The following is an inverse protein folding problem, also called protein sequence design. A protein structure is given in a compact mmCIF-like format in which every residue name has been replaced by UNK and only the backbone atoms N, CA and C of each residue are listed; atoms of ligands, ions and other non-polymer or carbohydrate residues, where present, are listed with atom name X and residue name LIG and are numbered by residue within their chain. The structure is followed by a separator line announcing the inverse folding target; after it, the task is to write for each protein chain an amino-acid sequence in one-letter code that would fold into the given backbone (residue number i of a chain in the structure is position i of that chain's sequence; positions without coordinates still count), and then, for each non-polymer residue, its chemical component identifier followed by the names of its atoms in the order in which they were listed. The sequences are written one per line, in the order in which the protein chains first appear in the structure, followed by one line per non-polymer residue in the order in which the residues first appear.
data_IF_725270156314
#
_entry.id   IF_725270156314
#
_cell.length_a   1.000
_cell.length_b   1.000
_cell.length_c   1.000
_cell.angle_alpha   90.00
_cell.angle_beta   90.00
_cell.angle_gamma   90.00
#
_symmetry.space_group_name_H-M   'P 1'
#
loop_
_entity.id
_entity.type
_entity.pdbx_description
1 polymer ?
#
# COMPACT_ATOMS: atom_id res chain seq x y z
N UNK A 1 11.05 4.17 24.09
CA UNK A 1 9.24 5.21 23.83
C UNK A 1 8.99 4.47 22.38
N UNK A 2 8.38 3.89 21.57
CA UNK A 2 8.16 3.60 20.17
C UNK A 2 6.89 4.92 19.67
N UNK A 3 6.82 5.30 18.76
CA UNK A 3 5.98 6.13 18.30
C UNK A 3 5.85 5.69 16.70
N UNK A 4 4.09 5.32 17.05
CA UNK A 4 3.39 4.54 15.37
C UNK A 4 2.43 5.48 14.89
N UNK A 5 2.20 5.54 13.70
CA UNK A 5 1.55 6.44 13.00
C UNK A 5 0.82 5.39 11.89
N UNK A 6 -0.57 6.06 11.89
CA UNK A 6 -1.46 5.38 10.87
C UNK A 6 -2.17 7.04 10.17
N UNK A 7 -1.92 6.80 8.55
CA UNK A 7 -3.34 7.74 8.35
C UNK A 7 -4.43 6.99 7.82
N UNK A 8 -5.31 7.45 8.21
CA UNK A 8 -6.70 6.71 7.93
C UNK A 8 -7.77 7.53 7.37
N UNK A 9 -8.78 7.25 7.43
CA UNK A 9 -10.24 7.87 6.96
C UNK A 9 -11.37 7.40 7.79
N UNK A 10 -12.82 7.72 7.93
CA UNK A 10 -13.56 6.81 8.66
C UNK A 10 -14.28 5.45 8.02
N UNK A 11 -13.81 5.07 6.64
CA UNK A 11 -13.83 3.83 6.19
C UNK A 11 -13.26 2.87 6.54
N UNK A 12 -12.08 3.16 7.11
CA UNK A 12 -10.89 2.41 7.57
C UNK A 12 -10.78 2.47 9.01
N UNK A 13 -11.30 2.47 9.68
CA UNK A 13 -11.63 2.69 11.60
C UNK A 13 -11.24 1.64 11.69
N UNK A 14 -12.58 0.74 11.50
CA UNK A 14 -12.35 -1.25 11.81
C UNK A 14 -11.17 -1.46 11.58
N UNK A 15 -10.49 -1.83 9.94
CA UNK A 15 -9.40 -2.06 9.89
C UNK A 15 -7.61 -0.99 10.86
N UNK A 16 -7.69 0.06 11.23
CA UNK A 16 -6.91 0.81 11.99
C UNK A 16 -7.19 0.16 13.22
N UNK A 17 -8.42 -0.17 13.96
CA UNK A 17 -8.30 -0.52 14.73
C UNK A 17 -7.57 -2.17 15.43
N UNK A 18 -7.57 -3.39 14.20
CA UNK A 18 -7.52 -4.44 14.27
C UNK A 18 -6.08 -3.78 14.01
N UNK A 19 -5.47 -3.67 13.46
CA UNK A 19 -4.09 -3.33 13.46
C UNK A 19 -3.51 -2.84 14.70
N UNK A 20 -4.65 -1.75 15.10
CA UNK A 20 -4.01 -1.11 16.50
C UNK A 20 -3.66 -2.30 17.54
N UNK A 21 -4.55 -3.11 18.34
CA UNK A 21 -4.96 -4.32 18.62
C UNK A 21 -3.50 -5.29 18.74
N UNK A 22 -3.62 -5.80 17.18
CA UNK A 22 -2.62 -6.61 17.01
C UNK A 22 -0.90 -6.42 17.12
N UNK A 23 -0.62 -4.80 17.23
CA UNK A 23 0.42 -4.03 17.27
C UNK A 23 0.29 -4.28 18.93
N UNK A 24 -0.80 -3.75 19.75
CA UNK A 24 -0.74 -3.69 21.26
C UNK A 24 -0.39 -5.32 21.88
N UNK A 25 -0.93 -6.10 21.23
CA UNK A 25 -1.09 -7.59 21.74
C UNK A 25 0.20 -8.33 21.41
N UNK A 26 1.23 -7.94 20.54
CA UNK A 26 2.18 -8.20 20.25
C UNK A 26 3.69 -7.13 21.05
N UNK A 27 3.23 -6.34 21.57
CA UNK A 27 4.14 -5.33 22.38
C UNK A 27 3.68 -4.96 23.29
N UNK A 28 3.19 -5.68 24.59
CA UNK A 28 2.45 -5.47 25.57
C UNK A 28 3.19 -4.43 26.52
N UNK A 29 4.70 -5.23 26.61
CA UNK A 29 5.74 -4.20 27.47
C UNK A 29 6.18 -3.16 26.99
N UNK A 30 6.09 -2.88 25.51
CA UNK A 30 5.95 -1.77 24.98
C UNK A 30 5.89 -0.74 25.64
N UNK A 31 6.53 0.69 25.36
CA UNK A 31 6.00 2.52 25.74
C UNK A 31 5.43 2.59 24.52
N UNK A 32 4.60 2.50 23.59
CA UNK A 32 3.54 2.94 22.82
C UNK A 32 2.81 4.55 22.58
N UNK A 33 3.09 5.25 21.62
CA UNK A 33 2.70 6.56 21.39
C UNK A 33 1.70 6.25 20.24
N UNK A 34 0.59 5.83 19.70
CA UNK A 34 -0.11 6.12 18.57
C UNK A 34 -0.30 7.81 17.99
N UNK A 35 -0.12 7.42 16.93
CA UNK A 35 -0.33 8.76 16.10
C UNK A 35 -1.33 8.42 15.05
N UNK A 36 -2.83 9.34 15.00
CA UNK A 36 -3.72 8.98 14.16
C UNK A 36 -4.05 10.36 13.30
N UNK A 37 -3.93 10.18 12.09
CA UNK A 37 -3.91 11.39 10.92
C UNK A 37 -5.48 10.91 10.31
N UNK A 38 -6.36 11.75 10.64
CA UNK A 38 -7.33 11.48 10.06
C UNK A 38 -7.77 12.55 8.87
N UNK A 39 -7.72 11.52 7.81
CA UNK A 39 -7.88 12.35 6.14
C UNK A 39 -9.69 12.69 5.64
N UNK A 40 -10.58 12.55 6.63
CA UNK A 40 -11.99 12.86 5.68
C UNK A 40 -12.29 14.42 6.01
N UNK A 41 -12.40 14.71 4.38
CA UNK A 41 -13.10 15.73 4.07
C UNK A 41 -14.23 16.25 5.07
N UNK A 42 -13.98 17.65 5.83
CA UNK A 42 -14.90 18.52 6.74
C UNK A 42 -16.18 17.78 6.56
N UNK A 43 -17.16 16.93 6.54
CA UNK A 43 -18.02 17.08 7.97
C UNK A 43 -18.18 17.29 9.49
N UNK A 44 -18.95 18.36 9.91
CA UNK A 44 -18.74 18.93 11.40
C UNK A 44 -17.90 17.99 12.60
N UNK A 45 -16.82 19.32 13.00
CA UNK A 45 -16.16 18.49 14.09
C UNK A 45 -16.23 17.61 15.19
N UNK A 46 -17.77 17.27 15.57
CA UNK A 46 -18.34 16.39 16.21
C UNK A 46 -18.21 15.19 16.35
N UNK A 47 -18.71 14.89 14.97
CA UNK A 47 -18.73 13.43 14.33
C UNK A 47 -17.50 12.96 13.75
N UNK A 48 -16.39 14.14 13.13
CA UNK A 48 -15.30 12.88 13.80
C UNK A 48 -14.57 12.62 15.11
N UNK A 49 -14.84 13.22 15.97
CA UNK A 49 -14.59 12.65 17.26
C UNK A 49 -14.92 11.25 17.92
N UNK A 50 -16.68 11.07 17.50
CA UNK A 50 -17.37 10.13 18.11
C UNK A 50 -16.54 8.74 16.92
N UNK A 51 -16.39 8.71 15.87
CA UNK A 51 -16.16 7.96 14.51
C UNK A 51 -14.71 7.30 15.67
N UNK A 52 -13.57 8.35 15.72
CA UNK A 52 -12.26 7.99 15.98
C UNK A 52 -11.93 7.80 17.49
N UNK A 53 -13.19 7.79 18.10
CA UNK A 53 -13.27 7.42 19.69
C UNK A 53 -12.54 5.86 20.08
N UNK A 54 -13.59 4.58 19.01
CA UNK A 54 -13.03 3.39 19.44
C UNK A 54 -11.09 3.19 19.47
N UNK A 55 -10.94 3.97 18.87
CA UNK A 55 -9.38 3.51 18.23
C UNK A 55 -8.65 4.36 19.68
N UNK A 56 -9.16 5.45 20.66
CA UNK A 56 -8.42 5.84 21.63
C UNK A 56 -9.36 4.75 22.70
N UNK A 57 -9.64 4.11 22.48
CA UNK A 57 -10.51 3.05 23.82
C UNK A 57 -9.74 1.79 23.45
N UNK A 58 -9.20 1.70 22.33
CA UNK A 58 -8.43 0.59 21.82
C UNK A 58 -6.85 0.76 22.86
N UNK A 59 -6.48 1.95 22.53
CA UNK A 59 -5.21 2.40 23.22
C UNK A 59 -5.46 2.21 24.67
N UNK A 60 -6.33 3.15 25.49
CA UNK A 60 -6.13 3.13 26.90
C UNK A 60 -6.55 1.87 27.12
N UNK A 61 -7.58 1.16 26.41
CA UNK A 61 -7.77 -0.50 26.55
C UNK A 61 -6.01 -1.39 27.10
N UNK A 62 -4.98 -1.30 26.27
CA UNK A 62 -3.61 -1.43 26.46
C UNK A 62 -2.96 -0.41 27.29
N UNK A 63 -3.09 0.27 28.10
CA UNK A 63 -2.50 1.20 28.33
C UNK A 63 -1.09 1.78 27.72
N UNK A 64 -1.94 2.42 26.10
CA UNK A 64 -0.83 3.02 25.28
C UNK A 64 -1.44 3.94 25.06
N UNK A 65 -0.51 5.21 24.86
CA UNK A 65 -0.82 6.82 24.11
C UNK A 65 -1.56 6.70 23.16
N UNK A 66 -2.44 7.73 22.44
CA UNK A 66 -3.22 7.82 21.52
C UNK A 66 -2.96 9.55 21.03
N UNK A 67 -2.65 10.01 20.09
CA UNK A 67 -2.88 11.38 19.80
C UNK A 67 -3.29 11.73 18.21
N UNK A 68 -4.20 12.45 18.13
CA UNK A 68 -5.37 12.57 16.89
C UNK A 68 -4.88 14.02 16.12
N UNK A 69 -4.72 13.76 15.00
CA UNK A 69 -4.42 14.81 14.12
C UNK A 69 -5.70 15.00 12.81
N UNK A 70 -5.37 16.18 11.99
CA UNK A 70 -6.31 16.02 11.34
C UNK A 70 -5.40 16.90 9.95
N UNK A 71 -5.12 15.89 8.65
CA UNK A 71 -4.46 16.67 7.97
C UNK A 71 -5.39 17.55 7.10
N UNK A 72 -4.65 18.96 7.11
CA UNK A 72 -5.76 20.22 6.59
C UNK A 72 -6.14 19.42 4.39
N UNK A 73 -7.21 19.64 4.73
CA UNK A 73 -7.93 19.61 3.20
C UNK A 73 -6.86 20.30 2.04
N UNK A 74 -6.43 21.46 2.44
CA UNK A 74 -5.52 22.37 1.58
C UNK A 74 -4.55 22.05 0.78
N UNK A 75 -3.74 20.83 1.95
CA UNK A 75 -2.64 20.39 1.46
C UNK A 75 -3.18 18.89 0.92
N UNK A 76 -4.18 18.54 0.99
CA UNK A 76 -4.44 16.71 -0.14
C UNK A 76 -5.07 17.29 -1.71
N UNK A 77 -6.11 18.36 -0.98
CA UNK A 77 -6.63 18.85 -2.90
C UNK A 77 -5.35 19.11 -3.83
N UNK A 78 -4.53 19.48 -3.43
CA UNK A 78 -2.73 19.95 -4.54
C UNK A 78 -2.98 18.13 -5.02
N UNK A 79 -2.80 17.61 -4.27
CA UNK A 79 -2.82 15.90 -4.55
C UNK A 79 -3.94 15.54 -5.89
N UNK A 80 -5.22 15.93 -5.94
CA UNK A 80 -6.05 15.04 -5.66
C UNK A 80 -6.43 14.73 -7.29
N UNK A 81 -5.62 15.18 -8.31
CA UNK A 81 -5.83 15.38 -9.34
C UNK A 81 -5.59 13.87 -10.58
N UNK A 82 -4.65 13.37 -9.93
CA UNK A 82 -3.53 12.10 -10.82
C UNK A 82 -3.70 10.90 -10.31
N UNK A 83 -4.19 10.36 -9.26
CA UNK A 83 -4.51 8.68 -9.13
C UNK A 83 -5.23 7.77 -9.33
N UNK A 84 -5.44 6.66 -8.94
CA UNK A 84 -6.07 5.71 -9.52
C UNK A 84 -7.22 5.60 -8.89
N UNK A 85 -8.48 4.88 -9.04
CA UNK A 85 -9.56 5.64 -8.71
C UNK A 85 -9.88 4.91 -7.56
N UNK A 86 -8.93 4.12 -6.99
CA UNK A 86 -9.04 2.88 -5.71
C UNK A 86 -8.65 3.43 -4.82
N UNK A 87 -7.18 4.47 -4.76
CA UNK A 87 -6.52 4.87 -3.74
C UNK A 87 -6.83 6.20 -3.83
N UNK A 88 -7.10 6.47 -2.50
CA UNK A 88 -7.49 7.41 -1.48
C UNK A 88 -6.25 8.79 -1.42
N UNK A 89 -6.54 10.02 -1.82
CA UNK A 89 -5.76 11.03 -1.01
C UNK A 89 -4.88 10.62 0.29
N UNK A 90 -5.53 9.73 0.83
CA UNK A 90 -5.22 9.46 2.38
C UNK A 90 -3.77 8.61 2.45
N UNK A 91 -3.24 8.10 1.40
CA UNK A 91 -1.67 7.80 0.86
C UNK A 91 -0.82 8.83 1.07
N UNK A 92 -0.78 10.07 0.26
CA UNK A 92 -0.19 11.16 0.70
C UNK A 92 0.12 11.40 1.98
N UNK A 93 -1.37 11.35 2.45
CA UNK A 93 -0.79 12.17 4.50
C UNK A 93 0.45 11.60 5.28
N UNK A 94 0.92 10.50 4.43
CA UNK A 94 2.37 9.94 5.64
C UNK A 94 3.35 11.13 5.00
N UNK A 95 3.78 12.09 3.91
CA UNK A 95 4.49 12.35 3.86
C UNK A 95 4.42 13.68 4.21
N UNK A 96 3.18 14.28 5.32
CA UNK A 96 3.23 15.25 6.23
C UNK A 96 3.63 15.09 7.61
N UNK A 97 3.64 13.72 7.84
CA UNK A 97 4.25 13.46 9.13
C UNK A 97 5.33 14.43 9.85
N UNK A 98 6.16 14.73 9.10
CA UNK A 98 7.39 15.65 9.45
C UNK A 98 6.71 16.67 10.34
N UNK A 99 5.81 17.48 8.65
CA UNK A 99 5.43 18.87 9.76
C UNK A 99 3.76 18.42 10.78
N UNK A 100 3.37 17.40 11.09
CA UNK A 100 2.20 17.27 11.44
C UNK A 100 2.60 16.45 12.96
N UNK A 101 3.53 15.93 13.55
CA UNK A 101 4.28 15.37 14.55
C UNK A 101 5.36 16.55 15.10
N UNK A 102 5.43 17.08 16.45
CA UNK A 102 6.02 17.15 17.25
C UNK A 102 7.03 17.04 17.13
N UNK A 103 7.61 18.22 16.82
CA UNK A 103 9.58 18.54 16.64
C UNK A 103 10.35 17.49 17.10
N UNK A 104 10.21 17.24 18.75
CA UNK A 104 10.91 16.43 19.74
C UNK A 104 10.44 14.95 19.07
N UNK A 105 10.11 14.75 18.12
CA UNK A 105 9.60 13.33 18.13
C UNK A 105 10.38 13.32 16.68
N UNK A 106 11.68 12.35 16.69
CA UNK A 106 13.18 12.25 15.29
C UNK A 106 12.56 11.35 14.87
N UNK A 107 11.91 10.06 14.99
CA UNK A 107 11.53 9.15 14.10
C UNK A 107 10.19 8.43 14.80
N UNK A 108 9.20 7.76 13.34
CA UNK A 108 8.34 7.29 13.61
C UNK A 108 7.91 5.84 12.67
N UNK A 109 7.67 5.34 13.04
CA UNK A 109 7.24 3.71 12.25
C UNK A 109 5.76 4.50 11.90
N UNK A 110 5.93 4.40 10.37
CA UNK A 110 4.36 4.42 9.76
C UNK A 110 3.77 2.98 9.36
N UNK A 111 2.87 2.94 9.62
CA UNK A 111 1.94 1.32 9.63
C UNK A 111 0.84 1.77 8.58
N UNK A 112 0.40 1.43 7.60
CA UNK A 112 -1.18 1.42 6.95
C UNK A 112 -2.36 0.45 7.46
N UNK A 113 -3.18 1.16 7.18
CA UNK A 113 -4.21 0.09 7.70
C UNK A 113 -4.73 -0.64 7.91
N UNK A 114 -4.20 -1.37 6.64
CA UNK A 114 -4.61 -2.66 6.23
C UNK A 114 -3.65 -3.81 6.43
N UNK A 115 -3.25 -4.00 7.62
CA UNK A 115 -1.83 -5.04 8.05
C UNK A 115 -2.39 -4.89 9.49
N UNK A 116 -1.01 -6.17 9.52
CA UNK A 116 -1.87 -7.00 11.37
C UNK A 116 -0.45 -7.03 11.62
N UNK A 117 0.10 -6.69 12.76
CA UNK A 117 1.55 -7.01 13.56
C UNK A 117 1.63 -8.44 14.24
N UNK A 118 2.22 -9.91 13.64
CA UNK A 118 2.04 -10.83 14.26
C UNK A 118 2.90 -10.96 15.54
N UNK A 119 3.66 -10.25 15.88
CA UNK A 119 5.42 -10.29 16.21
C UNK A 119 5.89 -9.25 16.98
N UNK A 120 7.10 -8.92 18.05
CA UNK A 120 7.22 -8.03 18.31
C UNK A 120 7.88 -6.86 16.81
N UNK A 121 7.32 -5.69 17.54
CA UNK A 121 8.11 -4.22 16.62
C UNK A 121 9.54 -3.91 17.02
N UNK A 122 10.41 -4.17 18.23
CA UNK A 122 11.46 -4.06 19.36
C UNK A 122 12.27 -4.18 18.09
N UNK A 123 13.03 -4.55 17.41
CA UNK A 123 14.02 -5.65 16.54
C UNK A 123 13.73 -4.21 15.37
N UNK A 124 13.10 -3.90 15.08
CA UNK A 124 12.42 -3.09 13.73
C UNK A 124 12.20 -1.60 14.45
N UNK A 125 12.32 -1.02 15.65
CA UNK A 125 12.00 0.41 15.92
C UNK A 125 13.30 0.42 16.64
N UNK A 126 14.21 -0.55 17.16
CA UNK A 126 15.79 -0.30 17.75
C UNK A 126 16.53 -0.28 16.32
N UNK A 127 16.46 -0.15 14.95
CA UNK A 127 17.24 0.00 13.95
C UNK A 127 17.13 1.90 13.86
N UNK A 128 18.50 1.81 13.87
CA UNK A 128 18.95 3.16 13.82
C UNK A 128 18.91 3.54 12.56
N UNK A 129 18.38 4.31 11.98
CA UNK A 129 19.09 5.36 10.60
C UNK A 129 20.02 6.41 10.28
N UNK A 130 20.59 5.65 9.23
CA UNK A 130 21.69 7.17 9.65
C UNK A 130 21.39 8.41 8.67
N UNK A 131 22.17 9.83 9.86
CA UNK A 131 21.53 10.75 9.61
C UNK A 131 20.88 11.22 8.15
N UNK A 132 21.38 11.13 7.10
CA UNK A 132 20.83 11.22 5.55
C UNK A 132 19.61 10.72 5.20
N UNK A 133 19.43 9.21 5.81
CA UNK A 133 18.66 7.98 5.07
C UNK A 133 16.99 8.56 5.45
N UNK A 134 16.33 9.18 4.97
CA UNK A 134 15.35 9.32 4.87
C UNK A 134 13.68 8.39 5.76
N UNK A 135 14.64 7.23 4.66
CA UNK A 135 13.27 6.67 5.23
C UNK A 135 14.08 4.94 5.24
N UNK A 136 13.39 4.03 6.20
CA UNK A 136 13.85 2.48 6.33
C UNK A 136 12.75 2.14 5.37
N UNK A 137 12.70 1.03 4.56
CA UNK A 137 11.61 0.26 3.97
C UNK A 137 11.79 -1.02 3.33
N UNK A 138 10.76 -1.86 3.11
CA UNK A 138 10.69 -3.13 2.60
C UNK A 138 10.76 -3.25 1.26
N UNK A 139 11.43 -3.68 0.48
CA UNK A 139 11.15 -3.82 -0.93
C UNK A 139 9.86 -4.51 -1.01
N UNK A 140 8.88 -3.71 -2.48
CA UNK A 140 7.91 -4.47 -3.38
C UNK A 140 7.79 -5.56 -3.49
N UNK A 141 6.86 -6.91 -3.56
CA UNK A 141 7.26 -8.22 -4.02
C UNK A 141 7.17 -7.85 -5.58
N UNK A 142 7.43 -7.10 -6.20
CA UNK A 142 7.55 -6.97 -7.68
C UNK A 142 8.41 -5.34 -8.02
N UNK A 143 9.73 -5.72 -6.89
CA UNK A 143 10.53 -4.52 -6.96
C UNK A 143 11.70 -4.16 -8.25
N UNK A 144 11.80 -5.59 -8.68
CA UNK A 144 12.55 -5.57 -10.21
C UNK A 144 11.54 -5.55 -11.01
N UNK A 145 10.50 -5.09 -11.25
CA UNK A 145 9.63 -4.62 -12.43
C UNK A 145 9.89 -3.63 -13.42
N UNK A 146 10.46 -4.05 -14.78
CA UNK A 146 10.54 -2.97 -15.50
C UNK A 146 10.03 -1.47 -15.85
N UNK A 147 8.51 -1.99 -15.15
CA UNK A 147 7.35 -1.03 -15.23
C UNK A 147 7.74 -0.31 -14.54
N UNK A 148 7.64 -0.41 -12.65
CA UNK A 148 8.27 0.29 -12.04
C UNK A 148 9.30 1.22 -12.01
N UNK A 149 10.08 0.62 -12.46
CA UNK A 149 11.32 1.27 -13.00
C UNK A 149 11.43 2.28 -13.64
N UNK A 150 10.33 2.54 -15.04
CA UNK A 150 10.63 3.47 -16.08
C UNK A 150 9.02 4.32 -15.60
N UNK A 151 8.05 4.11 -14.69
CA UNK A 151 7.45 5.07 -14.00
C UNK A 151 7.58 5.81 -13.24
N UNK A 152 8.75 5.39 -11.91
CA UNK A 152 9.67 6.19 -11.36
C UNK A 152 10.82 6.80 -11.59
N UNK A 153 11.50 6.53 -12.86
CA UNK A 153 12.55 6.72 -13.75
C UNK A 153 13.91 6.94 -12.65
N UNK A 154 13.72 5.85 -11.66
CA UNK A 154 14.95 4.96 -11.20
C UNK A 154 15.56 3.97 -12.33
N UNK A 155 17.05 3.79 -12.14
CA UNK A 155 17.80 2.93 -12.77
C UNK A 155 16.82 1.17 -12.42
N UNK A 156 17.20 0.55 -13.48
CA UNK A 156 16.42 -0.83 -13.39
C UNK A 156 17.56 -1.64 -12.47
N UNK A 157 18.18 -1.18 -11.77
CA UNK A 157 19.26 -1.58 -11.19
C UNK A 157 18.90 -1.53 -9.53
N UNK A 158 17.88 -0.37 -9.37
CA UNK A 158 17.34 0.12 -8.21
C UNK A 158 16.35 -1.07 -7.65
N UNK A 159 16.59 -1.03 -6.03
CA UNK A 159 15.03 -1.86 -5.45
C UNK A 159 13.76 -0.80 -5.36
N UNK A 160 12.94 -1.11 -5.93
CA UNK A 160 11.11 -0.48 -5.65
C UNK A 160 10.98 -1.16 -4.60
N UNK A 161 10.27 0.25 -3.38
CA UNK A 161 10.34 -0.24 -1.69
C UNK A 161 8.43 -0.43 -2.02
N UNK A 162 7.93 -1.26 -1.34
CA UNK A 162 6.54 -0.99 -0.73
C UNK A 162 6.19 -0.23 0.38
N UNK A 163 5.08 1.14 0.34
CA UNK A 163 5.10 2.52 1.00
C UNK A 163 4.26 1.71 2.50
N UNK A 164 3.67 0.63 2.54
CA UNK A 164 3.18 0.23 3.63
C UNK A 164 3.72 0.56 5.27
N UNK A 165 4.77 0.09 5.14
CA UNK A 165 5.44 -0.03 6.42
C UNK A 165 7.23 0.73 6.38
N UNK A 166 7.23 1.98 7.10
CA UNK A 166 7.95 2.83 6.88
C UNK A 166 8.86 3.27 8.12
N UNK A 167 9.94 2.92 8.55
CA UNK A 167 10.71 3.46 9.36
C UNK A 167 11.29 5.09 9.03
N UNK A 168 10.85 6.19 10.01
CA UNK A 168 11.10 7.50 8.98
C UNK A 168 11.94 8.09 9.76
N UNK A 169 12.64 9.06 9.27
CA UNK A 169 13.79 9.30 10.17
C UNK A 169 13.02 11.57 9.81
N UNK A 170 12.56 11.62 11.06
CA UNK A 170 11.26 12.73 10.56
C UNK A 170 12.86 14.33 10.89
N UNK A 171 14.23 14.17 11.18
CA UNK A 171 14.58 15.32 11.27
C UNK A 171 15.37 15.05 10.27
N UNK A 172 15.82 14.25 9.31
CA UNK A 172 16.29 14.36 8.06
C UNK A 172 14.87 14.77 7.21
N UNK A 173 13.98 14.39 7.16
CA UNK A 173 12.36 15.21 6.19
C UNK A 173 12.45 16.54 6.61
N UNK A 174 12.75 17.30 7.82
CA UNK A 174 12.42 18.86 8.19
C UNK A 174 13.32 19.17 7.74
N UNK A 175 15.14 18.55 8.07
CA UNK A 175 16.03 19.68 7.38
C UNK A 175 16.36 19.45 5.94
N UNK A 176 16.13 19.15 5.41
CA UNK A 176 16.27 18.76 3.86
C UNK A 176 14.64 18.98 2.97
N UNK A 177 13.80 19.50 4.11
CA UNK A 177 12.58 20.33 3.23
C UNK A 177 12.05 19.27 2.12
N UNK A 178 12.07 17.57 2.50
CA UNK A 178 11.25 16.93 1.54
C UNK A 178 9.99 16.74 1.26
N UNK A 179 9.34 17.97 2.26
CA UNK A 179 7.62 17.69 2.28
C UNK A 179 7.66 18.77 0.95
N UNK A 180 8.17 19.97 0.68
CA UNK A 180 7.98 20.53 -0.05
C UNK A 180 8.23 20.37 -1.57
N UNK A 181 9.77 18.97 -1.30
CA UNK A 181 10.10 18.57 -2.60
C UNK A 181 8.95 17.52 -3.36
N UNK A 182 8.84 16.89 -2.71
CA UNK A 182 7.67 16.07 -2.40
C UNK A 182 6.31 15.99 -3.26
N UNK A 183 5.91 17.40 -2.79
CA UNK A 183 4.48 18.08 -3.04
C UNK A 183 4.55 18.86 -4.72
N UNK A 184 5.87 19.64 -4.83
CA UNK A 184 6.68 19.77 -6.01
C UNK A 184 6.63 18.64 -7.04
N UNK A 185 7.40 17.81 -7.03
CA UNK A 185 7.72 16.34 -7.68
C UNK A 185 6.09 15.83 -8.17
N UNK A 186 5.42 15.31 -6.99
CA UNK A 186 3.75 14.88 -6.98
C UNK A 186 2.87 15.69 -7.93
N UNK A 187 2.86 17.40 -8.59
CA UNK A 187 2.38 17.91 -9.03
C UNK A 187 2.38 18.28 -10.50
N UNK A 188 3.88 17.83 -10.65
CA UNK A 188 4.56 17.86 -11.75
C UNK A 188 4.57 16.86 -12.78
N UNK A 189 4.52 15.54 -11.61
CA UNK A 189 4.60 13.64 -12.07
C UNK A 189 3.68 13.11 -11.38
N UNK A 190 3.09 12.26 -12.60
CA UNK A 190 2.08 11.20 -12.41
C UNK A 190 2.31 9.70 -11.87
N UNK A 191 2.18 9.73 -10.61
CA UNK A 191 2.29 8.27 -10.26
C UNK A 191 1.47 7.60 -9.90
N UNK A 192 1.16 6.71 -10.77
CA UNK A 192 -0.05 5.38 -10.77
C UNK A 192 -0.37 4.48 -9.18
N UNK A 193 0.96 4.93 -8.75
CA UNK A 193 0.72 4.47 -7.17
C UNK A 193 0.96 5.83 -5.96
N UNK A 194 0.80 6.90 -6.52
CA UNK A 194 1.15 7.60 -5.58
C UNK A 194 2.31 8.26 -5.12
N UNK A 195 1.65 7.80 -3.52
CA UNK A 195 3.10 7.93 -2.42
C UNK A 195 4.34 7.34 -2.50
N UNK A 196 3.63 5.84 -3.35
CA UNK A 196 4.79 4.74 -3.32
C UNK A 196 5.67 5.33 -4.30
N UNK A 197 4.69 5.55 -5.76
CA UNK A 197 5.89 5.40 -6.50
C UNK A 197 6.56 6.84 -6.09
N UNK A 198 6.41 8.24 -5.72
CA UNK A 198 6.69 9.18 -5.47
C UNK A 198 8.10 8.93 -4.40
N UNK A 199 7.93 7.84 -3.25
CA UNK A 199 9.05 7.75 -2.30
C UNK A 199 9.96 6.73 -3.16
N UNK A 200 9.59 6.19 -3.74
CA UNK A 200 10.91 5.41 -4.61
C UNK A 200 11.63 6.55 -5.62
N UNK A 201 11.02 7.07 -6.25
CA UNK A 201 11.35 8.14 -7.19
C UNK A 201 12.47 9.52 -6.46
N UNK A 202 12.27 9.43 -5.14
CA UNK A 202 12.82 10.50 -4.68
C UNK A 202 13.68 10.40 -3.86
N UNK A 203 13.66 9.17 -3.47
CA UNK A 203 14.86 8.02 -2.21
C UNK A 203 15.30 7.02 -2.74
N UNK A 204 15.29 6.49 -3.83
CA UNK A 204 15.96 5.75 -4.47
C UNK A 204 17.50 5.15 -4.02
N UNK A 205 18.10 5.94 -4.18
CA UNK A 205 19.57 6.19 -3.72
C UNK A 205 19.86 5.85 -2.23
N UNK A 206 18.87 6.60 -1.21
CA UNK A 206 18.90 6.57 0.03
C UNK A 206 18.05 6.25 0.84
N UNK A 207 17.74 4.88 0.62
CA UNK A 207 16.97 4.07 1.16
C UNK A 207 17.49 2.80 1.92
N UNK A 208 17.52 3.05 3.38
CA UNK A 208 17.89 1.98 4.12
C UNK A 208 16.78 0.80 3.88
N UNK A 209 17.08 -0.56 3.15
CA UNK A 209 16.40 -2.05 2.97
C UNK A 209 16.28 -2.67 4.43
N UNK A 210 14.72 -2.94 4.73
CA UNK A 210 14.58 -3.43 5.90
C UNK A 210 13.87 -4.65 5.92
N UNK A 211 14.47 -6.12 6.38
CA UNK A 211 13.94 -7.27 6.01
C UNK A 211 12.37 -7.65 5.85
N UNK A 212 12.45 -8.53 4.90
CA UNK A 212 11.10 -8.62 4.39
C UNK A 212 9.94 -9.28 5.70
N UNK A 213 10.44 -9.56 6.30
CA UNK A 213 9.33 -10.45 7.46
C UNK A 213 8.74 -9.21 7.92
N UNK A 214 9.02 -7.91 8.03
CA UNK A 214 8.52 -6.57 8.75
C UNK A 214 7.22 -6.07 7.39
N UNK A 215 7.40 -6.38 6.85
CA UNK A 215 6.10 -6.11 5.24
C UNK A 215 5.76 -7.66 4.76
N UNK A 216 5.46 -8.43 4.97
CA UNK A 216 5.32 -9.65 4.23
C UNK A 216 3.79 -9.16 3.02
N UNK A 217 4.01 -9.14 2.23
CA UNK A 217 2.53 -9.03 1.21
C UNK A 217 2.64 -10.12 0.86
N UNK A 218 1.00 -9.86 0.97
CA UNK A 218 -0.11 -11.06 0.79
C UNK A 218 -0.12 -11.55 -0.86
N UNK A 219 0.24 -10.60 -1.73
CA UNK A 219 0.56 -10.84 -3.17
C UNK A 219 1.55 -12.18 -3.10
N UNK A 220 2.48 -11.90 -2.64
CA UNK A 220 3.66 -12.88 -2.23
C UNK A 220 3.16 -14.25 -2.93
N UNK A 221 2.12 -14.88 -1.87
CA UNK A 221 1.64 -16.09 -1.78
C UNK A 221 -0.16 -15.84 -2.86
N UNK A 222 -0.26 -15.01 -3.04
CA UNK A 222 -1.62 -14.88 -4.18
C UNK A 222 -1.15 -15.12 -5.67
N UNK A 223 0.32 -14.92 -5.99
CA UNK A 223 0.50 -14.91 -7.27
C UNK A 223 1.72 -15.55 -7.16
N UNK A 224 2.49 -16.03 -6.23
CA UNK A 224 3.16 -17.58 -6.18
C UNK A 224 5.00 -16.58 -6.02
N UNK A 225 5.38 -16.92 -5.22
CA UNK A 225 7.17 -16.31 -5.33
C UNK A 225 7.68 -16.55 -6.58
N UNK A 226 7.60 -17.26 -7.34
CA UNK A 226 7.68 -17.95 -8.74
C UNK A 226 7.73 -16.76 -10.15
N UNK A 227 6.27 -16.31 -9.58
CA UNK A 227 6.00 -15.02 -10.68
C UNK A 227 5.81 -13.69 -10.12
N UNK A 228 6.68 -13.43 -9.25
CA UNK A 228 7.15 -12.01 -8.57
C UNK A 228 8.37 -11.81 -9.00
N UNK A 229 8.43 -10.11 -9.68
CA UNK A 229 9.77 -9.97 -9.98
C UNK A 229 10.79 -9.46 -9.14
N UNK A 230 11.61 -10.60 -8.39
CA UNK A 230 12.44 -10.41 -7.56
C UNK A 230 13.66 -11.24 -7.64
N UNK A 231 14.74 -10.80 -7.07
CA UNK A 231 16.22 -11.49 -7.40
C UNK A 231 16.02 -12.33 -6.53
N UNK A 232 17.04 -13.41 -6.95
CA UNK A 232 16.71 -14.74 -6.66
C UNK A 232 17.35 -14.48 -5.49
N UNK A 233 18.45 -13.47 -4.89
CA UNK A 233 19.01 -13.34 -3.75
C UNK A 233 17.96 -13.46 -2.30
N UNK A 234 16.97 -12.82 -2.57
CA UNK A 234 15.83 -12.57 -2.14
C UNK A 234 14.96 -14.06 -1.48
N UNK A 235 15.33 -14.90 -2.35
CA UNK A 235 14.14 -15.57 -2.26
C UNK A 235 13.80 -16.76 -1.38
N UNK A 236 14.87 -16.70 -0.58
CA UNK A 236 15.02 -17.80 1.07
C UNK A 236 14.44 -16.81 1.93
N UNK A 237 14.44 -15.59 2.00
CA UNK A 237 14.36 -14.66 2.58
C UNK A 237 13.03 -14.16 2.60
N UNK A 238 12.12 -14.19 1.72
CA UNK A 238 11.13 -13.70 1.37
C UNK A 238 10.12 -14.89 1.86
N UNK A 239 10.27 -16.17 1.68
CA UNK A 239 9.75 -17.84 1.79
C UNK A 239 9.98 -17.40 3.28
N UNK A 240 10.91 -17.12 3.91
CA UNK A 240 11.39 -17.19 5.77
C UNK A 240 9.99 -16.52 5.71
N UNK A 241 10.12 -14.95 5.66
CA UNK A 241 8.76 -14.30 6.06
C UNK A 241 7.67 -14.56 5.60
N UNK A 242 7.26 -15.26 4.51
CA UNK A 242 6.07 -15.74 4.16
C UNK A 242 5.87 -17.73 5.32
N UNK A 243 6.55 -17.78 6.17
CA UNK A 243 6.64 -18.55 7.05
C UNK A 243 6.41 -18.16 8.37
N UNK A 244 6.78 -17.28 8.70
CA UNK A 244 7.42 -16.38 10.20
C UNK A 244 6.85 -15.32 9.99
N UNK A 245 6.05 -14.48 9.34
CA UNK A 245 6.11 -12.87 9.12
C UNK A 245 6.12 -12.32 10.57
N UNK A 246 6.23 -11.17 10.77
CA UNK A 246 5.97 -10.10 11.99
C UNK A 246 4.82 -9.15 11.38
N UNK A 247 4.83 -8.41 10.39
CA UNK A 247 3.60 -7.86 9.51
C UNK A 247 3.47 -8.29 8.76
N UNK A 248 2.23 -8.62 8.68
CA UNK A 248 1.50 -9.07 7.58
C UNK A 248 0.25 -7.91 7.37
N UNK A 249 1.11 -7.70 5.30
CA UNK A 249 0.10 -7.03 4.91
C UNK A 249 -0.78 -7.08 3.71
N UNK A 250 -2.06 -6.75 4.13
CA UNK A 250 -3.35 -7.26 3.12
C UNK A 250 -3.40 -6.01 2.35
N UNK A 251 -2.33 -5.85 1.19
CA UNK A 251 -2.06 -4.74 0.67
C UNK A 251 -3.14 -4.95 -1.10
N UNK A 252 -3.21 -4.17 -1.81
CA UNK A 252 -4.23 -4.07 -3.08
C UNK A 252 -5.95 -4.63 -2.25
N UNK A 253 -6.67 -5.35 -3.45
CA UNK A 253 -8.14 -5.37 -2.88
C UNK A 253 -8.76 -6.51 -2.28
N UNK A 254 -7.82 -7.16 -2.11
CA UNK A 254 -7.75 -8.72 -1.50
C UNK A 254 -7.90 -8.53 0.30
N UNK A 255 -8.78 -7.91 0.36
CA UNK A 255 -8.99 -7.48 1.99
C UNK A 255 -9.43 -8.72 3.11
N UNK A 256 -8.85 -9.18 4.15
CA UNK A 256 -9.41 -10.23 5.14
C UNK A 256 -10.82 -10.07 5.22
N UNK A 257 -11.31 -9.13 5.33
CA UNK A 257 -12.43 -8.67 5.72
C UNK A 257 -13.80 -9.01 4.20
N UNK A 258 -13.15 -8.82 3.33
CA UNK A 258 -13.99 -8.85 1.90
C UNK A 258 -13.69 -10.37 1.60
N UNK A 259 -12.27 -10.80 1.41
CA UNK A 259 -12.33 -12.00 1.02
C UNK A 259 -12.33 -13.22 1.89
N UNK A 260 -13.00 -14.30 1.73
CA UNK A 260 -13.13 -15.24 2.53
C UNK A 260 -11.78 -16.39 2.50
N UNK A 261 -11.00 -16.56 0.85
CA UNK A 261 -10.03 -17.28 1.01
C UNK A 261 -8.68 -16.39 0.65
N UNK A 262 -8.70 -15.23 1.50
CA UNK A 262 -7.46 -14.17 2.04
C UNK A 262 -6.22 -15.30 2.67
N UNK A 263 -5.21 -15.08 2.27
CA UNK A 263 -4.19 -15.38 3.04
C UNK A 263 -3.95 -15.07 4.30
N UNK A 264 -3.60 -15.99 5.52
CA UNK A 264 -3.49 -15.28 7.03
C UNK A 264 -4.92 -15.03 7.21
N UNK A 265 -5.89 -14.80 6.56
CA UNK A 265 -7.28 -14.26 7.29
C UNK A 265 -7.92 -14.81 8.92
N UNK A 266 -7.38 -16.33 9.12
CA UNK A 266 -7.94 -16.39 10.26
C UNK A 266 -6.44 -15.73 11.42
N UNK A 267 -5.57 -14.88 10.98
CA UNK A 267 -4.72 -14.05 11.98
C UNK A 267 -5.30 -12.99 12.21
N UNK A 268 -5.86 -11.94 11.13
CA UNK A 268 -6.68 -10.74 11.07
C UNK A 268 -7.59 -11.39 11.69
N UNK A 269 -8.63 -12.32 11.76
CA UNK A 269 -9.61 -12.55 12.23
C UNK A 269 -9.51 -12.46 14.09
N UNK A 270 -8.50 -13.19 14.15
CA UNK A 270 -8.04 -13.29 15.89
C UNK A 270 -7.79 -11.93 16.64
N UNK A 271 -7.25 -10.97 15.79
CA UNK A 271 -7.21 -9.54 16.18
C UNK A 271 -8.19 -8.92 16.26
N UNK A 272 -9.82 -9.27 15.26
CA UNK A 272 -10.50 -8.56 15.35
C UNK A 272 -11.40 -9.31 16.04
N UNK A 273 -11.74 -10.18 16.79
CA UNK A 273 -12.52 -10.86 17.44
C UNK A 273 -11.78 -10.50 18.93
N UNK A 274 -11.04 -9.92 19.21
CA UNK A 274 -10.31 -9.32 20.13
C UNK A 274 -11.28 -7.48 20.34
N UNK A 275 -11.68 -7.15 18.90
CA UNK A 275 -12.16 -5.72 18.83
C UNK A 275 -13.41 -5.72 19.44
N UNK A 276 -14.04 -4.58 19.61
CA UNK A 276 -15.49 -3.81 19.68
C UNK A 276 -16.36 -4.41 19.25
N UNK A 277 -15.81 -4.78 17.71
CA UNK A 277 -16.63 -4.83 16.20
C UNK A 277 -17.26 -6.30 15.89
N UNK A 278 -16.26 -7.52 16.85
CA UNK A 278 -16.47 -8.80 16.91
C UNK A 278 -17.76 -9.22 16.16
N UNK A 279 -18.95 -8.92 16.65
CA UNK A 279 -20.62 -9.32 16.53
C UNK A 279 -20.93 -8.47 15.48
N UNK A 280 -20.07 -7.27 14.48
CA UNK A 280 -20.34 -6.89 13.50
C UNK A 280 -19.74 -7.63 12.26
N UNK A 281 -20.89 -8.22 11.30
CA UNK A 281 -20.47 -8.84 10.29
C UNK A 281 -20.05 -7.77 9.39
N UNK A 282 -19.16 -8.28 8.30
CA UNK A 282 -18.73 -7.63 7.40
C UNK A 282 -19.85 -7.81 6.46
N UNK A 283 -20.53 -6.96 6.29
CA UNK A 283 -21.03 -7.16 4.68
C UNK A 283 -20.38 -7.41 3.47
N UNK A 284 -20.93 -8.75 3.01
CA UNK A 284 -20.32 -8.84 1.66
C UNK A 284 -18.68 -9.65 1.85
N UNK A 285 -18.96 -10.96 2.47
CA UNK A 285 -17.66 -11.61 2.14
C UNK A 285 -18.14 -12.64 0.90
N UNK A 286 -16.83 -12.28 0.09
CA UNK A 286 -17.19 -13.12 -1.22
C UNK A 286 -16.11 -14.02 -1.23
N UNK A 287 -17.03 -15.34 -1.83
CA UNK A 287 -16.40 -16.21 -1.84
C UNK A 287 -14.84 -16.94 -3.12
N UNK A 288 -15.62 -15.34 -3.52
CA UNK A 288 -14.87 -15.83 -5.19
C UNK A 288 -13.38 -15.18 -5.11
N UNK A 289 -12.65 -15.53 -5.21
CA UNK A 289 -11.00 -15.29 -6.07
C UNK A 289 -11.43 -14.52 -7.65
N UNK A 290 -11.50 -12.98 -7.74
CA UNK A 290 -12.19 -12.97 -8.42
C UNK A 290 -12.38 -11.95 -9.67
N UNK A 291 -13.18 -11.24 -9.18
CA UNK A 291 -13.94 -9.96 -9.46
C UNK A 291 -13.06 -8.63 -9.32
N UNK A 292 -11.93 -8.80 -8.23
CA UNK A 292 -11.35 -7.90 -8.38
C UNK A 292 -10.08 -8.09 -8.83
N UNK A 293 -9.21 -9.38 -8.35
CA UNK A 293 -8.33 -9.59 -9.00
C UNK A 293 -7.94 -9.08 -10.63
N UNK A 294 -9.14 -9.76 -10.97
CA UNK A 294 -9.10 -9.96 -12.47
C UNK A 294 -8.90 -8.39 -12.70
N UNK A 295 -9.96 -7.65 -12.13
CA UNK A 295 -10.42 -5.91 -12.59
C UNK A 295 -8.34 -5.38 -12.71
N UNK A 296 -7.87 -5.50 -11.48
CA UNK A 296 -6.52 -4.81 -11.13
C UNK A 296 -5.52 -5.46 -12.05
N UNK A 297 -5.52 -7.06 -12.11
CA UNK A 297 -4.31 -7.85 -13.62
C UNK A 297 -4.55 -6.59 -14.75
N UNK A 298 -6.20 -6.80 -15.69
CA UNK A 298 -6.73 -6.13 -16.32
C UNK A 298 -5.74 -4.77 -16.62
N UNK A 299 -6.46 -3.97 -15.07
CA UNK A 299 -5.75 -2.02 -15.25
C UNK A 299 -4.34 -2.60 -15.08
N UNK A 300 -3.90 -3.03 -14.26
CA UNK A 300 -2.00 -3.33 -14.54
C UNK A 300 -1.41 -3.75 -15.84
N UNK A 301 -1.91 -4.37 -16.66
CA UNK A 301 -1.43 -4.96 -17.42
C UNK A 301 -2.23 -4.00 -19.03
N UNK A 302 -3.43 -3.11 -18.45
CA UNK A 302 -3.22 -2.22 -19.48
C UNK A 302 -2.45 -1.10 -20.10
N UNK A 303 -1.46 -0.97 -18.90
CA UNK A 303 -0.31 0.19 -19.04
C UNK A 303 1.00 -0.19 -19.42
N UNK A 304 1.30 -1.98 -19.01
CA UNK A 304 2.11 -2.27 -19.59
C UNK A 304 2.80 -2.17 -20.86
N UNK A 305 4.39 -2.52 -21.39
CA UNK A 305 4.82 -2.62 -22.33
C UNK A 305 4.27 -2.78 -24.18
N UNK A 306 4.13 -2.07 -24.47
CA UNK A 306 3.93 -3.18 -25.98
C UNK A 306 4.75 -3.91 -26.34
N UNK A 307 5.92 -4.33 -25.76
CA UNK A 307 7.08 -5.81 -26.01
C UNK A 307 6.37 -6.64 -25.51
N UNK A 308 5.81 -6.72 -24.40
CA UNK A 308 5.22 -7.55 -23.57
C UNK A 308 3.78 -8.04 -24.09
N UNK A 309 3.37 -7.30 -25.42
CA UNK A 309 2.12 -8.00 -25.73
C UNK A 309 1.95 -9.21 -26.42
N UNK A 310 3.15 -9.87 -26.95
CA UNK A 310 3.05 -11.37 -27.22
C UNK A 310 2.65 -12.34 -26.62
N UNK A 311 3.30 -12.01 -25.27
CA UNK A 311 2.99 -13.16 -23.63
C UNK A 311 1.43 -13.00 -23.51
N UNK A 312 0.89 -11.71 -23.16
CA UNK A 312 -0.16 -10.99 -22.70
C UNK A 312 -1.07 -11.72 -23.61
N UNK A 313 -1.16 -11.41 -24.80
CA UNK A 313 -2.21 -12.07 -25.51
C UNK A 313 -2.75 -13.32 -25.23
N UNK A 314 -2.02 -13.95 -24.74
CA UNK A 314 -2.56 -15.71 -24.21
C UNK A 314 -2.89 -15.42 -22.92
N UNK A 315 -2.72 -14.77 -21.89
CA UNK A 315 -3.29 -14.30 -20.71
C UNK A 315 -4.74 -14.06 -20.84
N UNK A 316 -4.98 -12.77 -21.80
CA UNK A 316 -6.29 -12.19 -22.25
C UNK A 316 -7.54 -13.06 -22.87
N UNK A 317 -6.87 -13.59 -23.67
CA UNK A 317 -7.54 -15.09 -24.03
C UNK A 317 -8.10 -15.79 -22.94
N UNK A 318 -7.07 -16.02 -22.22
CA UNK A 318 -7.82 -17.11 -20.76
C UNK A 318 -8.69 -16.10 -20.16
N UNK A 319 -8.30 -14.51 -19.84
CA UNK A 319 -9.42 -14.28 -19.40
C UNK A 319 -11.03 -13.64 -19.82
N UNK A 320 -10.87 -13.40 -21.11
CA UNK A 320 -12.36 -13.31 -22.55
C UNK A 320 -12.50 -14.46 -22.15
N UNK A 321 -12.39 -15.99 -21.96
CA UNK A 321 -12.27 -17.20 -21.51
C UNK A 321 -13.55 -17.26 -20.70
N UNK A 322 -12.88 -16.83 -19.68
CA UNK A 322 -13.38 -16.70 -17.99
C UNK A 322 -14.33 -15.80 -17.82
N UNK A 323 -14.28 -14.45 -18.46
CA UNK A 323 -15.56 -13.37 -18.40
C UNK A 323 -16.58 -13.98 -19.50
N UNK A 324 -16.21 -14.75 -20.46
CA UNK A 324 -17.94 -15.35 -21.44
C UNK A 324 -18.52 -16.11 -20.40
N UNK A 325 -17.68 -17.61 -19.37
CA UNK A 325 -18.39 -18.64 -18.39
C UNK A 325 -19.34 -17.86 -17.52
N UNK A 326 -18.36 -16.54 -17.09
CA UNK A 326 -19.03 -16.07 -15.89
C UNK A 326 -20.43 -14.96 -16.12
N UNK A 327 -20.72 -14.83 -17.48
CA UNK A 327 -21.80 -14.51 -18.33
C UNK A 327 -21.79 -12.63 -17.80
N UNK A 328 -20.89 -12.04 -17.44
CA UNK A 328 -20.62 -10.64 -17.20
C UNK A 328 -20.30 -9.66 -18.50
N UNK A 329 -21.80 -9.32 -19.07
CA UNK A 329 -21.96 -8.30 -19.57
C UNK A 329 -20.79 -7.07 -19.71
N UNK A 330 -20.67 -6.67 -18.53
CA UNK A 330 -19.84 -5.02 -18.43
C UNK A 330 -18.25 -5.82 -18.16
N UNK A 331 -18.03 -6.28 -18.30
CA UNK A 331 -16.57 -6.99 -18.01
C UNK A 331 -16.24 -7.48 -19.63
N UNK A 332 -17.09 -8.19 -20.77
CA UNK A 332 -17.31 -8.74 -21.71
C UNK A 332 -17.05 -7.42 -22.90
N UNK A 333 -17.95 -6.17 -22.77
CA UNK A 333 -17.73 -5.27 -23.37
C UNK A 333 -16.59 -4.29 -23.07
N UNK A 334 -16.15 -4.30 -21.78
CA UNK A 334 -14.57 -3.83 -22.03
C UNK A 334 -13.72 -4.24 -22.40
N UNK A 335 -13.77 -5.33 -22.20
CA UNK A 335 -12.78 -6.03 -23.02
C UNK A 335 -12.40 -6.52 -24.51
N UNK A 336 -13.94 -6.34 -24.86
CA UNK A 336 -14.10 -6.02 -26.48
C UNK A 336 -13.58 -4.86 -27.01
N UNK A 337 -14.00 -3.42 -26.02
CA UNK A 337 -13.81 -1.89 -26.30
C UNK A 337 -12.23 -2.26 -26.38
N UNK A 338 -11.76 -2.61 -25.63
CA UNK A 338 -9.76 -2.83 -25.27
C UNK A 338 -9.82 -3.32 -26.43
N UNK A 339 -10.26 -4.48 -26.68
CA UNK A 339 -9.11 -5.40 -28.04
C UNK A 339 -9.67 -4.77 -29.60
N UNK A 340 -10.73 -4.13 -29.62
CA UNK A 340 -11.03 -2.91 -30.76
C UNK A 340 -10.18 -1.86 -30.63
N UNK A 341 -9.91 -0.91 -29.74
CA UNK A 341 -8.78 -0.28 -29.31
C UNK A 341 -7.57 -0.38 -29.66
N UNK A 342 -7.23 -1.47 -29.27
CA UNK A 342 -5.13 -2.14 -29.73
C UNK A 342 -5.63 -2.42 -30.51
N UNK A 343 -6.67 -3.06 -31.71
CA UNK A 343 -6.19 -3.37 -32.71
C UNK A 343 -6.59 -2.03 -33.62
N UNK A 344 -7.06 -1.33 -33.46
CA UNK A 344 -6.80 0.19 -34.14
C UNK A 344 -5.08 0.40 -34.42
N UNK A 345 -4.55 0.72 -33.08
CA UNK A 345 -3.40 0.82 -32.84
C UNK A 345 -2.51 -0.14 -33.56
N UNK A 346 -2.62 -1.44 -33.73
CA UNK A 346 -1.85 -2.13 -34.05
C UNK A 346 -1.97 -1.96 -35.98
N UNK A 347 -3.13 -1.55 -36.50
CA UNK A 347 -3.53 -0.92 -37.66
C UNK A 347 -2.82 0.11 -38.56
N UNK A 348 -2.60 0.66 -37.26
CA UNK A 348 -2.27 2.42 -37.40
C UNK A 348 -0.36 1.80 -37.08
N UNK A 349 0.09 1.38 -36.74
CA UNK A 349 1.39 0.39 -36.87
C UNK A 349 1.63 0.75 -37.35
N UNK A 350 1.02 -0.84 -38.11
CA UNK A 350 1.73 -1.42 -39.60
C UNK A 350 1.08 -0.41 -40.49
N UNK A 351 0.22 0.79 -40.81
CA UNK A 351 0.17 1.51 -41.59
C UNK A 351 1.85 2.51 -41.85
N UNK A 352 2.22 2.88 -40.81
CA UNK A 352 3.43 3.57 -40.25
C UNK A 352 4.26 2.95 -41.02
N UNK A 353 4.28 1.72 -40.38
CA UNK A 353 5.96 0.73 -41.05
C UNK A 353 5.66 0.75 -42.80
N UNK A 354 4.39 0.74 -43.28
CA UNK A 354 4.37 0.50 -44.62
C UNK A 354 4.62 1.73 -45.45
N UNK A 355 4.57 2.61 -44.53
CA UNK A 355 4.81 4.08 -45.78
C UNK A 355 5.43 4.84 -45.71
N UNK A 356 6.83 3.95 -44.54
CA UNK A 356 8.54 4.55 -44.24
C UNK A 356 9.35 3.70 -45.30
N UNK A 357 8.54 2.97 -45.93
CA UNK A 357 9.37 2.70 -47.17
C UNK A 357 9.74 3.24 -48.76
#
# INVERSE_FOLDING_TARGET
MMHIAFCTDTNYIIPTGVAMISVCENNKEEIITFHLVITDEATDNIDIKEKVKPLLDIAAKYSKMANVYRMPESRISEFVCNGAAYITTTAFSRIFLPEILDSSIKKVLYLDCDLICDGSLSDLWNITLPEDCPIGAIVDSNYASPRRHQITEIPSTAKYINSGVLLMNLDCWRNNNYIDLSVNVALDKRFPLLDQDLLNHLFYENILYLPFKYNMQIATLLDGIDKCHIDMAYYEEIKDACINPIIIHYMSANKPWKLEKCPYREKWQKYYELSIWKDSPFSEVTTSFGRSYIYEEIESSYWSDPTLFKTEAYSYMRFFKAAIKLKNKKIIVKLVSFFLDSFSSIIELIYAIKTNK
#
